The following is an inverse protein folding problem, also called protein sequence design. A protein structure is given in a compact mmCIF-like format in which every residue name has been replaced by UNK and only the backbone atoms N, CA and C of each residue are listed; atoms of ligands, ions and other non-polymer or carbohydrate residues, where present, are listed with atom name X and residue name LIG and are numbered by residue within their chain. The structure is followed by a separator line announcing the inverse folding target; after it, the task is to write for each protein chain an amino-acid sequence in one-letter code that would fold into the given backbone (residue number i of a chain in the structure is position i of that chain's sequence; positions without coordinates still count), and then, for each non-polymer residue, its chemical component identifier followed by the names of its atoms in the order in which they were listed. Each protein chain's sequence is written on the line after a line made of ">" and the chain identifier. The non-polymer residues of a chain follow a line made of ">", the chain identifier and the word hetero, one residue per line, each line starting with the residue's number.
data_IF_445092757169
#
_entry.id   IF_445092757169
#
_cell.length_a   1.000
_cell.length_b   1.000
_cell.length_c   1.000
_cell.angle_alpha   90.00
_cell.angle_beta   90.00
_cell.angle_gamma   90.00
#
_symmetry.space_group_name_H-M   'P 1'
#
loop_
_entity.id
_entity.type
_entity.pdbx_description
1 polymer ?
#
# COMPACT_ATOMS: atom_id res chain seq x y z
N UNK A 1 14.70 -10.30 55.06
CA UNK A 1 13.28 -9.95 54.22
C UNK A 1 13.73 -8.41 53.51
N UNK A 2 13.79 -9.04 52.38
CA UNK A 2 13.47 -9.26 51.01
C UNK A 2 11.60 -8.99 51.28
N UNK A 3 11.25 -8.51 50.03
CA UNK A 3 11.83 -7.65 48.70
C UNK A 3 10.20 -7.09 48.52
N UNK A 4 10.38 -6.01 47.98
CA UNK A 4 9.37 -5.15 46.91
C UNK A 4 9.89 -4.12 46.60
N UNK A 5 10.30 -4.90 44.46
CA UNK A 5 10.55 -4.25 44.06
C UNK A 5 8.96 -4.49 43.12
N UNK A 6 8.42 -3.27 43.26
CA UNK A 6 7.10 -3.30 42.13
C UNK A 6 7.36 -1.62 41.41
N UNK A 7 7.89 -1.40 41.02
CA UNK A 7 7.91 -0.29 40.01
C UNK A 7 7.24 -0.58 38.69
N UNK A 8 5.76 -0.74 38.50
CA UNK A 8 5.14 -0.68 37.12
C UNK A 8 5.43 0.39 36.07
N UNK A 9 6.09 0.04 35.00
CA UNK A 9 6.03 0.66 33.61
C UNK A 9 4.81 0.99 33.20
N UNK A 10 3.30 1.52 33.65
CA UNK A 10 2.30 1.52 33.34
C UNK A 10 1.83 3.17 32.57
N UNK A 11 2.79 2.93 31.41
CA UNK A 11 2.38 3.80 30.63
C UNK A 11 1.84 3.19 28.89
N UNK A 12 0.88 2.81 28.22
CA UNK A 12 0.20 2.84 27.43
C UNK A 12 1.22 3.82 26.46
N UNK A 13 2.04 2.84 25.33
CA UNK A 13 2.32 3.79 24.50
C UNK A 13 1.69 4.68 23.59
N UNK A 14 1.95 5.87 23.45
CA UNK A 14 1.17 7.06 22.50
C UNK A 14 1.56 6.47 21.16
N UNK A 15 0.01 6.15 20.37
CA UNK A 15 -0.56 5.49 19.43
C UNK A 15 0.87 6.83 18.00
N UNK A 16 1.80 6.04 17.54
CA UNK A 16 2.76 6.49 16.57
C UNK A 16 1.89 7.23 15.68
N UNK A 17 2.15 8.51 14.76
CA UNK A 17 0.96 9.07 13.77
C UNK A 17 1.40 8.10 12.66
N UNK A 18 0.16 8.32 11.76
CA UNK A 18 0.16 7.20 11.13
C UNK A 18 1.09 7.47 9.93
N UNK A 19 1.88 6.28 9.64
CA UNK A 19 3.18 6.41 8.81
C UNK A 19 4.58 6.68 9.43
N UNK A 20 4.23 6.73 10.62
CA UNK A 20 5.91 6.44 11.74
C UNK A 20 6.05 5.21 12.56
N UNK A 21 7.29 4.93 12.25
CA UNK A 21 7.98 3.66 13.19
C UNK A 21 8.24 3.96 14.44
N UNK A 22 7.25 3.27 15.55
CA UNK A 22 7.99 2.79 16.42
C UNK A 22 9.62 3.62 17.44
N UNK A 23 9.64 3.60 18.68
CA UNK A 23 11.45 3.75 18.48
C UNK A 23 12.17 2.41 18.90
N UNK A 24 11.21 1.64 19.35
CA UNK A 24 11.89 0.07 19.27
C UNK A 24 11.98 -0.54 18.08
N UNK A 25 11.15 -0.25 16.82
CA UNK A 25 11.34 -0.57 15.87
C UNK A 25 12.47 -0.49 15.15
N UNK A 26 12.85 1.20 15.03
CA UNK A 26 13.91 2.02 14.56
C UNK A 26 15.27 1.18 15.41
N UNK A 27 15.48 1.02 16.57
CA UNK A 27 16.78 0.38 17.28
C UNK A 27 16.70 -0.46 16.63
N UNK A 28 15.45 -2.10 16.27
CA UNK A 28 16.01 -3.02 16.36
C UNK A 28 16.34 -2.98 14.66
N UNK A 29 15.72 -2.32 13.76
CA UNK A 29 16.65 -2.03 12.01
C UNK A 29 17.72 -1.03 11.76
N UNK A 30 17.84 -0.37 13.11
CA UNK A 30 19.34 -0.09 13.45
C UNK A 30 20.68 -1.08 13.64
N UNK A 31 19.92 -2.18 14.69
CA UNK A 31 21.17 -3.06 14.92
C UNK A 31 20.69 -3.66 13.64
N UNK A 32 20.10 -4.23 12.81
CA UNK A 32 19.99 -5.53 11.79
C UNK A 32 20.86 -4.76 10.68
N UNK A 33 21.02 -3.79 10.65
CA UNK A 33 21.97 -2.94 9.57
C UNK A 33 23.10 -3.16 9.77
N UNK A 34 23.70 -3.09 10.85
CA UNK A 34 25.23 -3.39 11.39
C UNK A 34 25.51 -4.83 11.94
N UNK A 35 24.48 -5.65 11.56
CA UNK A 35 25.04 -7.39 11.44
C UNK A 35 25.71 -7.39 10.17
N UNK A 36 26.66 -8.80 9.92
CA UNK A 36 27.57 -8.68 9.01
C UNK A 36 26.34 -8.87 7.86
N UNK A 37 27.01 -8.73 6.46
CA UNK A 37 25.51 -9.18 5.62
C UNK A 37 25.81 -10.57 4.93
N UNK A 38 24.79 -10.70 5.32
CA UNK A 38 24.28 -12.45 5.29
C UNK A 38 23.31 -12.42 4.07
N UNK A 39 23.48 -12.58 2.93
CA UNK A 39 22.03 -13.36 2.26
C UNK A 39 20.96 -14.50 2.76
N UNK A 40 20.28 -14.38 2.74
CA UNK A 40 19.16 -15.00 3.49
C UNK A 40 17.57 -14.76 3.61
N UNK A 41 17.08 -15.71 3.84
CA UNK A 41 15.80 -15.31 4.81
C UNK A 41 15.07 -16.04 5.68
N UNK A 42 14.60 -15.02 6.66
CA UNK A 42 14.04 -15.72 7.89
C UNK A 42 12.93 -16.32 7.26
N UNK A 43 12.47 -17.57 8.32
CA UNK A 43 11.29 -18.04 7.75
C UNK A 43 9.73 -17.28 8.55
N UNK A 44 8.63 -17.29 8.12
CA UNK A 44 7.50 -16.50 8.35
C UNK A 44 7.10 -17.21 9.53
N UNK A 45 7.28 -16.30 10.56
CA UNK A 45 6.70 -16.22 11.95
C UNK A 45 5.61 -15.17 12.43
N UNK A 46 4.65 -15.79 12.83
CA UNK A 46 3.00 -15.37 13.08
C UNK A 46 3.63 -14.60 14.04
N UNK A 47 4.20 -15.28 14.93
CA UNK A 47 4.05 -13.96 16.16
C UNK A 47 5.60 -13.11 16.22
N UNK A 48 6.15 -13.13 15.13
CA UNK A 48 7.90 -12.63 14.69
C UNK A 48 7.35 -10.85 14.28
N UNK A 49 8.16 -10.50 14.72
CA UNK A 49 7.83 -8.80 14.17
C UNK A 49 8.49 -8.27 12.66
N UNK A 50 8.65 -9.33 12.09
CA UNK A 50 8.89 -8.97 10.35
C UNK A 50 8.16 -9.84 9.61
N UNK A 51 7.68 -9.97 8.49
CA UNK A 51 7.05 -10.19 7.55
C UNK A 51 6.96 -9.81 5.98
N UNK A 52 7.04 -10.72 5.26
CA UNK A 52 6.84 -9.85 3.50
C UNK A 52 5.72 -10.41 3.21
N UNK A 53 5.09 -10.10 1.82
CA UNK A 53 3.71 -10.04 0.88
C UNK A 53 3.86 -10.27 -0.14
N UNK A 54 3.53 -11.75 -0.17
CA UNK A 54 2.71 -12.17 -1.99
C UNK A 54 1.22 -11.82 -2.09
N UNK A 55 1.44 -10.73 -3.63
CA UNK A 55 0.47 -10.11 -4.23
C UNK A 55 -0.08 -10.90 -5.16
N UNK A 56 -0.79 -11.40 -5.68
CA UNK A 56 -1.35 -12.13 -6.93
C UNK A 56 -2.26 -11.31 -7.79
N UNK A 57 -1.27 -10.51 -8.87
CA UNK A 57 -1.84 -9.83 -10.05
C UNK A 57 -3.25 -10.21 -10.44
N UNK A 58 -3.70 -11.56 -10.79
CA UNK A 58 -5.06 -11.87 -11.31
C UNK A 58 -5.83 -11.39 -10.57
N UNK A 59 -6.01 -11.66 -9.02
CA UNK A 59 -7.17 -11.26 -8.02
C UNK A 59 -6.79 -9.91 -7.54
N UNK A 60 -5.97 -9.17 -7.34
CA UNK A 60 -6.08 -7.78 -7.24
C UNK A 60 -7.02 -6.83 -8.36
N UNK A 61 -7.58 -6.18 -7.24
CA UNK A 61 -8.52 -5.26 -8.03
C UNK A 61 -8.14 -3.75 -8.67
N UNK A 62 -7.38 -3.59 -7.37
CA UNK A 62 -6.51 -2.16 -7.50
C UNK A 62 -7.13 -1.28 -5.95
N UNK A 63 -8.35 -1.51 -5.74
CA UNK A 63 -8.74 -0.76 -4.74
C UNK A 63 -8.10 0.19 -3.45
N UNK A 64 -7.19 -0.45 -3.49
CA UNK A 64 -5.93 0.21 -2.85
C UNK A 64 -6.38 -0.10 -0.79
N UNK A 65 -7.50 -0.61 -0.94
CA UNK A 65 -7.79 -0.51 0.60
C UNK A 65 -6.63 -0.83 1.33
N UNK A 66 -5.76 -2.06 1.24
CA UNK A 66 -4.16 -2.17 1.88
C UNK A 66 -3.76 -0.97 2.09
N UNK A 67 -3.39 -0.23 1.80
CA UNK A 67 -2.87 0.97 1.68
C UNK A 67 -3.31 1.62 2.79
N UNK A 68 -4.43 2.12 2.93
CA UNK A 68 -5.20 2.85 3.36
C UNK A 68 -5.46 2.26 5.09
N UNK A 69 -5.62 1.09 5.11
CA UNK A 69 -5.40 0.20 6.54
C UNK A 69 -3.70 -0.02 7.15
N UNK A 70 -2.90 0.32 6.51
CA UNK A 70 -1.54 0.43 7.01
C UNK A 70 -1.02 1.40 7.73
N UNK A 71 -0.91 0.77 9.13
CA UNK A 71 -0.70 2.37 9.90
C UNK A 71 0.70 2.56 9.96
N UNK A 72 1.69 2.12 9.07
CA UNK A 72 3.57 2.28 9.12
C UNK A 72 3.48 2.78 7.89
N UNK A 73 2.07 2.71 6.90
CA UNK A 73 2.64 3.08 5.76
C UNK A 73 3.57 2.24 5.02
N UNK A 74 4.02 0.56 5.08
CA UNK A 74 4.82 -0.27 4.53
C UNK A 74 3.89 -0.70 2.99
N UNK A 75 2.84 -0.36 2.84
CA UNK A 75 2.00 -0.24 1.28
C UNK A 75 1.92 1.33 0.96
N UNK A 76 1.98 1.47 -0.23
CA UNK A 76 1.70 2.62 -0.99
C UNK A 76 1.33 2.26 -2.09
N UNK A 77 0.59 3.55 -2.66
CA UNK A 77 -0.03 3.39 -4.01
C UNK A 77 0.72 4.88 -4.48
N UNK A 78 2.02 5.06 -5.03
CA UNK A 78 2.59 5.81 -5.64
C UNK A 78 1.59 6.74 -7.36
N UNK A 79 1.76 8.16 -7.45
CA UNK A 79 1.42 8.15 -8.52
C UNK A 79 1.70 7.15 -10.20
N UNK A 80 0.95 6.77 -10.72
CA UNK A 80 0.96 6.25 -12.11
C UNK A 80 0.19 6.45 -13.21
N UNK A 81 0.40 7.01 -13.94
CA UNK A 81 -0.27 7.61 -15.12
C UNK A 81 -0.87 6.29 -15.92
N UNK A 82 -0.25 5.52 -16.00
CA UNK A 82 -0.32 4.55 -16.90
C UNK A 82 -1.38 3.14 -16.42
N UNK A 83 -1.37 3.46 -14.99
CA UNK A 83 -2.31 2.20 -14.18
C UNK A 83 -2.27 2.22 -12.93
N UNK A 84 -1.77 1.06 -12.47
CA UNK A 84 -1.70 1.26 -10.49
C UNK A 84 -0.58 0.21 -10.27
N UNK A 85 0.43 1.03 -9.47
CA UNK A 85 1.72 0.50 -8.80
C UNK A 85 1.32 0.25 -7.35
N UNK A 86 1.17 -0.41 -6.64
CA UNK A 86 1.54 -1.02 -5.23
C UNK A 86 2.58 -1.38 -5.18
N UNK A 87 3.37 -0.53 -3.91
CA UNK A 87 4.46 -0.80 -3.57
C UNK A 87 4.63 -0.86 -2.16
N UNK A 88 5.52 -1.85 -1.70
CA UNK A 88 5.85 -2.71 -0.39
C UNK A 88 7.33 -2.16 0.25
N UNK A 89 7.20 -1.99 1.46
CA UNK A 89 8.76 -1.71 2.09
C UNK A 89 8.97 -2.38 3.52
N UNK A 90 9.15 -3.91 3.06
CA UNK A 90 9.13 -5.06 4.78
C UNK A 90 9.59 -4.19 5.82
N UNK A 91 10.83 -3.21 5.87
CA UNK A 91 11.28 -3.50 7.15
C UNK A 91 10.48 -2.01 7.37
N UNK A 92 9.36 -1.74 7.32
CA UNK A 92 7.83 -1.24 7.94
C UNK A 92 7.36 -2.12 8.53
N UNK A 93 6.92 -2.76 7.58
CA UNK A 93 5.52 -3.81 7.96
C UNK A 93 5.97 -4.68 9.25
N UNK A 94 4.81 -4.27 10.25
CA UNK A 94 5.08 -4.60 11.48
C UNK A 94 4.30 -5.98 12.09
N UNK A 95 3.90 -7.01 10.62
CA UNK A 95 3.11 -8.55 10.95
C UNK A 95 1.74 -8.25 11.16
N UNK A 96 1.14 -6.80 10.98
CA UNK A 96 -0.31 -6.25 12.00
C UNK A 96 -1.70 -7.84 11.02
N UNK A 97 -1.16 -7.87 9.92
CA UNK A 97 -1.86 -8.74 9.07
C UNK A 97 -3.25 -8.12 8.71
N UNK A 98 -3.43 -6.71 8.93
CA UNK A 98 -4.44 -6.04 8.21
C UNK A 98 -4.94 -5.85 6.91
N UNK A 99 -3.81 -5.78 6.36
CA UNK A 99 -3.83 -5.81 4.19
C UNK A 99 -4.14 -7.40 4.29
N UNK A 100 -4.69 -7.90 4.57
CA UNK A 100 -4.62 -9.67 4.43
C UNK A 100 -5.96 -9.60 4.69
N UNK A 101 -6.33 -9.56 5.47
CA UNK A 101 -7.69 -9.42 6.35
C UNK A 101 -8.84 -8.55 5.14
N UNK A 102 -8.51 -7.30 5.03
CA UNK A 102 -9.01 -6.21 4.57
C UNK A 102 -9.23 -6.61 3.00
N UNK A 103 -8.29 -7.28 2.59
CA UNK A 103 -7.90 -7.51 1.12
C UNK A 103 -9.38 -8.33 0.23
N UNK A 104 -10.53 -7.47 0.32
CA UNK A 104 -12.14 -7.99 -0.27
C UNK A 104 -11.27 -9.36 -1.32
N UNK A 105 -10.61 -8.77 -2.67
CA UNK A 105 -10.50 -10.33 -3.65
C UNK A 105 -9.73 -11.18 -3.32
N UNK A 106 -8.87 -11.36 -1.98
CA UNK A 106 -7.95 -12.64 -0.97
C UNK A 106 -6.96 -11.99 -1.96
N UNK A 107 -6.09 -11.25 -2.79
CA UNK A 107 -4.93 -10.99 -3.63
C UNK A 107 -3.51 -10.91 -2.87
N UNK A 108 -3.63 -10.38 -1.62
CA UNK A 108 -2.26 -10.68 -0.65
C UNK A 108 -2.72 -11.55 0.20
N UNK A 109 -1.21 -11.88 0.72
CA UNK A 109 -0.90 -13.13 1.78
C UNK A 109 0.31 -13.18 2.27
N UNK A 110 0.79 -13.53 3.58
CA UNK A 110 2.30 -13.16 4.15
C UNK A 110 2.89 -14.27 3.00
N UNK A 111 3.88 -14.27 2.97
CA UNK A 111 4.96 -14.66 2.19
C UNK A 111 5.93 -16.20 3.10
N UNK A 112 6.58 -16.87 2.89
CA UNK A 112 6.86 -18.04 3.54
C UNK A 112 7.94 -17.65 4.38
N UNK A 113 8.51 -16.62 3.52
CA UNK A 113 9.79 -16.41 3.62
C UNK A 113 10.21 -14.13 3.99
N UNK A 114 10.91 -13.89 4.72
CA UNK A 114 11.36 -12.57 4.86
C UNK A 114 12.67 -12.42 4.47
N UNK A 115 13.16 -12.15 3.06
CA UNK A 115 14.24 -11.74 2.76
C UNK A 115 14.77 -10.46 3.91
N UNK A 116 16.83 -11.30 4.45
CA UNK A 116 17.25 -10.47 5.15
C UNK A 116 17.61 -9.13 4.72
N UNK A 117 17.78 -9.17 3.31
CA UNK A 117 18.47 -7.93 2.43
C UNK A 117 17.05 -6.87 2.80
N UNK A 118 16.20 -6.93 2.36
CA UNK A 118 14.51 -6.18 2.37
C UNK A 118 14.55 -5.59 3.50
N UNK A 119 14.86 -5.97 4.74
CA UNK A 119 14.91 -5.69 6.11
C UNK A 119 16.26 -4.66 6.31
N UNK A 120 16.87 -4.90 6.10
CA UNK A 120 18.12 -4.23 6.57
C UNK A 120 18.54 -2.73 5.59
N UNK A 121 18.32 -3.14 4.36
CA UNK A 121 18.68 -2.51 3.12
C UNK A 121 17.12 -0.85 2.99
N UNK A 122 15.76 -1.80 3.73
CA UNK A 122 14.96 -0.93 3.90
C UNK A 122 14.33 -0.71 2.45
N UNK A 123 14.40 -1.61 1.38
CA UNK A 123 13.76 -1.51 -0.09
C UNK A 123 12.59 -1.24 -0.41
N UNK A 124 12.37 -0.53 -0.93
CA UNK A 124 10.79 -0.16 -1.79
C UNK A 124 10.59 -1.18 -2.53
N UNK A 125 9.83 -2.08 -3.27
CA UNK A 125 9.54 -2.98 -4.41
C UNK A 125 8.62 -2.87 -4.47
N UNK A 126 8.14 -3.00 -5.92
CA UNK A 126 6.96 -3.35 -6.85
C UNK A 126 6.23 -4.69 -5.80
N UNK A 127 4.68 -4.27 -5.48
CA UNK A 127 4.59 -5.53 -5.35
C UNK A 127 3.51 -6.26 -6.08
N UNK A 128 2.96 -5.28 -6.79
CA UNK A 128 1.77 -5.53 -8.23
C UNK A 128 1.87 -4.11 -8.75
N UNK A 129 1.92 -4.15 -10.57
CA UNK A 129 1.76 -3.30 -11.33
C UNK A 129 0.72 -3.72 -12.34
N UNK A 130 -0.54 -2.75 -12.77
CA UNK A 130 -1.51 -3.27 -13.48
C UNK A 130 -1.87 -2.28 -14.56
N UNK A 131 -1.89 -2.03 -15.68
CA UNK A 131 -2.60 -1.02 -16.43
C UNK A 131 -4.17 -0.90 -16.19
N UNK A 132 -4.98 0.24 -16.32
CA UNK A 132 -5.94 0.36 -16.67
C UNK A 132 -6.95 0.23 -17.57
N UNK A 133 -7.99 -0.33 -17.58
CA UNK A 133 -9.27 -0.56 -18.38
C UNK A 133 -10.11 0.43 -18.47
N UNK A 134 -11.17 0.36 -19.81
CA UNK A 134 -12.14 1.24 -19.01
C UNK A 134 -13.42 0.13 -19.63
N UNK A 135 -14.36 -0.18 -18.62
CA UNK A 135 -15.65 -1.12 -18.71
C UNK A 135 -16.40 -0.34 -19.74
N UNK A 136 -16.47 -1.86 -20.49
CA UNK A 136 -17.47 -1.79 -21.57
C UNK A 136 -19.07 -1.15 -21.21
N UNK A 137 -19.50 -1.45 -20.16
CA UNK A 137 -20.84 -0.96 -19.98
C UNK A 137 -21.00 0.72 -19.90
N UNK A 138 -20.53 1.11 -18.43
CA UNK A 138 -20.46 2.59 -18.31
C UNK A 138 -19.32 3.05 -18.17
N UNK A 139 -18.01 3.01 -19.54
CA UNK A 139 -16.94 3.98 -19.80
C UNK A 139 -16.19 3.67 -18.73
N UNK A 140 -16.14 3.72 -17.37
CA UNK A 140 -15.02 4.30 -16.54
C UNK A 140 -13.86 3.38 -16.49
N UNK A 141 -12.97 4.30 -15.96
CA UNK A 141 -11.53 3.36 -15.65
C UNK A 141 -11.56 2.64 -14.49
N UNK A 142 -11.06 1.47 -14.56
CA UNK A 142 -10.95 1.00 -13.45
C UNK A 142 -9.65 -0.11 -13.57
N UNK A 143 -9.37 -0.67 -12.54
CA UNK A 143 -8.08 -1.66 -12.47
C UNK A 143 -8.31 -3.49 -13.26
N UNK A 144 -8.12 -3.79 -13.97
CA UNK A 144 -8.79 -5.26 -13.83
C UNK A 144 -8.30 -6.70 -13.05
N UNK A 145 -8.89 -7.34 -12.22
CA UNK A 145 -8.65 -8.52 -12.04
C UNK A 145 -8.76 -9.02 -13.26
N UNK A 146 -8.00 -10.55 -13.36
CA UNK A 146 -8.32 -11.43 -14.39
C UNK A 146 -9.36 -11.60 -14.78
N UNK A 147 -10.84 -11.92 -14.02
CA UNK A 147 -11.87 -11.97 -13.92
C UNK A 147 -12.73 -10.99 -15.13
N UNK A 148 -12.35 -10.05 -14.62
CA UNK A 148 -13.02 -8.19 -14.86
C UNK A 148 -12.40 -8.12 -16.12
N UNK A 149 -11.29 -8.42 -16.47
CA UNK A 149 -10.52 -8.21 -17.53
C UNK A 149 -11.15 -9.12 -18.67
N UNK A 150 -11.46 -10.41 -18.58
CA UNK A 150 -12.06 -11.25 -19.30
C UNK A 150 -13.74 -10.65 -19.63
N UNK A 151 -14.21 -10.15 -18.83
CA UNK A 151 -15.59 -9.50 -18.80
C UNK A 151 -15.40 -8.11 -19.32
N UNK A 152 -14.51 -7.69 -19.52
CA UNK A 152 -14.69 -6.11 -20.15
C UNK A 152 -15.59 -5.32 -19.01
N UNK A 153 -15.68 -6.09 -18.10
CA UNK A 153 -17.28 -5.24 -16.94
C UNK A 153 -15.76 -4.72 -15.59
N UNK A 154 -16.35 -4.04 -14.82
CA UNK A 154 -15.70 -3.05 -14.01
C UNK A 154 -16.53 -3.85 -12.70
N UNK A 155 -15.84 -3.80 -11.63
CA UNK A 155 -16.20 -4.57 -10.36
C UNK A 155 -17.92 -4.34 -10.08
N UNK A 156 -18.71 -3.18 -9.70
CA UNK A 156 -19.70 -2.54 -9.79
C UNK A 156 -20.92 -2.95 -11.13
N UNK A 157 -20.36 -2.69 -12.23
CA UNK A 157 -21.24 -3.13 -13.55
C UNK A 157 -21.05 -4.57 -13.44
N UNK A 158 -20.38 -5.72 -13.19
CA UNK A 158 -20.21 -6.99 -12.96
C UNK A 158 -21.26 -7.45 -11.92
N UNK A 159 -21.92 -6.57 -11.10
CA UNK A 159 -22.10 -6.69 -9.70
C UNK A 159 -23.97 -6.61 -9.86
N UNK A 160 -24.18 -5.76 -10.52
CA UNK A 160 -25.73 -5.55 -11.14
C UNK A 160 -25.91 -5.35 -12.68
N UNK A 161 -26.80 -6.52 -12.89
CA UNK A 161 -27.31 -6.10 -14.49
C UNK A 161 -28.32 -5.00 -14.39
N UNK A 162 -28.80 -3.82 -13.57
CA UNK A 162 -29.64 -3.03 -12.70
C UNK A 162 -29.93 -1.51 -13.11
N UNK A 163 -28.38 -1.26 -13.34
CA UNK A 163 -28.46 0.44 -14.26
C UNK A 163 -28.73 0.85 -15.68
N UNK A 164 -29.25 1.39 -16.35
CA UNK A 164 -29.12 1.99 -17.79
C UNK A 164 -27.71 3.12 -17.53
N UNK A 165 -27.07 2.81 -18.91
CA UNK A 165 -26.09 3.56 -19.10
C UNK A 165 -25.88 4.86 -18.60
N UNK A 166 -25.40 5.17 -17.32
CA UNK A 166 -24.93 6.36 -16.84
C UNK A 166 -23.88 7.02 -17.70
N UNK A 167 -24.22 8.03 -18.94
CA UNK A 167 -23.19 8.48 -19.69
C UNK A 167 -22.22 8.67 -18.90
N UNK A 168 -20.97 8.73 -19.42
CA UNK A 168 -19.69 9.37 -18.82
C UNK A 168 -20.28 10.92 -18.82
N UNK A 169 -19.27 11.13 -17.55
CA UNK A 169 -19.09 12.43 -17.74
C UNK A 169 -18.27 13.07 -18.60
N UNK A 170 -19.10 14.44 -19.01
CA UNK A 170 -18.21 14.80 -20.31
C UNK A 170 -16.89 15.15 -19.91
N UNK A 171 -15.73 15.05 -20.77
CA UNK A 171 -14.48 15.25 -20.33
C UNK A 171 -14.13 17.24 -20.11
N UNK A 172 -14.32 17.24 -18.53
CA UNK A 172 -13.92 18.43 -17.83
C UNK A 172 -13.42 19.57 -19.31
N UNK A 173 -13.35 20.11 -20.13
CA UNK A 173 -12.70 20.95 -21.51
C UNK A 173 -12.14 21.61 -20.23
N UNK A 174 -10.60 21.30 -20.74
CA UNK A 174 -9.45 22.12 -20.03
C UNK A 174 -9.67 23.64 -20.19
N UNK A 175 -10.49 24.30 -19.55
CA UNK A 175 -10.36 25.86 -19.74
C UNK A 175 -8.76 26.51 -20.38
N UNK A 176 -9.35 26.80 -21.71
CA UNK A 176 -8.39 27.78 -22.62
C UNK A 176 -8.43 29.08 -21.96
N UNK A 177 -8.21 29.32 -20.89
CA UNK A 177 -8.33 30.65 -20.00
C UNK A 177 -6.39 31.03 -19.83
N UNK A 178 -6.11 31.11 -21.26
CA UNK A 178 -4.41 31.95 -21.88
C UNK A 178 -4.78 33.51 -21.01
N UNK A 179 -5.03 33.58 -19.55
CA UNK A 179 -4.58 35.05 -19.67
C UNK A 179 -3.41 35.16 -18.76
N UNK A 180 -2.24 35.25 -19.69
CA UNK A 180 -0.55 35.61 -19.14
C UNK A 180 -0.61 36.83 -17.85
N UNK A 181 -0.17 36.68 -17.08
CA UNK A 181 -0.33 37.44 -15.30
C UNK A 181 0.69 38.84 -16.24
N UNK A 182 0.41 39.89 -16.18
CA UNK A 182 0.86 41.34 -16.57
C UNK A 182 2.32 41.19 -15.81
N UNK A 183 3.06 41.45 -16.60
CA UNK A 183 4.56 41.63 -15.87
C UNK A 183 4.89 42.62 -15.11
N UNK A 184 5.57 42.32 -13.80
CA UNK A 184 5.46 42.72 -12.66
C UNK A 184 6.40 44.33 -13.17
N UNK A 185 6.12 45.53 -13.10
CA UNK A 185 7.41 45.79 -12.92
C UNK A 185 7.98 46.24 -12.16
N UNK A 186 9.45 46.24 -11.68
CA UNK A 186 10.20 46.51 -10.67
C UNK A 186 10.83 48.02 -11.26
N UNK A 187 9.97 48.63 -10.39
CA UNK A 187 10.49 50.62 -10.11
C UNK A 187 11.77 50.19 -9.47
N UNK A 188 12.49 51.17 -9.93
CA UNK A 188 14.38 52.01 -9.52
C UNK A 188 14.33 51.87 -8.11
#
# INVERSE_FOLDING_TARGET
>A
MADEVAAGVSGAPAASPRGSLSPERRLLLGLLRRLPAENGSLPYDPEGPFADLAVDPDACDGSATCVRVCPTGALKRPEDPDGFTLTFQASRCVNCGLCVEHCEPKAIRMAATVPLAALRQGTVRVAVRKATAHCGACGLPFIPSKAAAVSGRCKYCGMVDLFPAVAPPEPEARGADGADPPAREVAP
#
